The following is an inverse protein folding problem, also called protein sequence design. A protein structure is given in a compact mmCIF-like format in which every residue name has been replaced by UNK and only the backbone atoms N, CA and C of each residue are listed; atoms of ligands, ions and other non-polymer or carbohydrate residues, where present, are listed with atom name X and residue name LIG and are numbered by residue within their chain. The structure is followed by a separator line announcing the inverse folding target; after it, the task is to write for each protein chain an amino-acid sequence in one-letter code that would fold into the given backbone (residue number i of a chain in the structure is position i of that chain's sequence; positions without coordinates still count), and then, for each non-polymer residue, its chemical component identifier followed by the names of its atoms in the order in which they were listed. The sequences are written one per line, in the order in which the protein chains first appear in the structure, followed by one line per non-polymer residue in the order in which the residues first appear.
data_IF_674290405826
#
_entry.id   IF_674290405826
#
_cell.length_a   1.000
_cell.length_b   1.000
_cell.length_c   1.000
_cell.angle_alpha   90.00
_cell.angle_beta   90.00
_cell.angle_gamma   90.00
#
_symmetry.space_group_name_H-M   'P 1'
#
loop_
_entity.id
_entity.type
_entity.pdbx_description
1 polymer ?
#
# COMPACT_ATOMS: atom_id res chain seq x y z
N UNK A 1 7.23 -44.17 -9.45
CA UNK A 1 7.86 -43.32 -9.22
C UNK A 1 7.79 -41.91 -10.01
N UNK A 2 7.19 -41.09 -9.80
CA UNK A 2 7.81 -40.16 -8.73
C UNK A 2 6.73 -39.54 -8.13
N UNK A 3 7.15 -39.33 -6.63
CA UNK A 3 6.09 -38.98 -5.76
C UNK A 3 6.29 -36.86 -5.86
N UNK A 4 5.88 -36.44 -6.66
CA UNK A 4 5.84 -34.96 -6.85
C UNK A 4 5.52 -34.65 -5.30
N UNK A 5 5.90 -34.64 -3.93
CA UNK A 5 5.60 -34.16 -2.86
C UNK A 5 5.56 -32.24 -3.45
N UNK A 6 4.23 -31.85 -3.36
CA UNK A 6 4.14 -30.20 -4.23
C UNK A 6 4.97 -29.42 -2.42
N UNK A 7 5.80 -28.99 -2.96
CA UNK A 7 6.46 -28.15 -2.01
C UNK A 7 5.44 -27.12 -1.15
N UNK A 8 5.31 -27.54 -0.07
CA UNK A 8 4.54 -26.61 0.90
C UNK A 8 4.41 -25.21 0.45
N UNK A 9 5.16 -24.78 -0.03
CA UNK A 9 5.30 -23.52 -0.73
C UNK A 9 4.28 -23.31 -1.59
N UNK A 10 4.81 -24.14 -2.77
CA UNK A 10 3.31 -23.84 -4.25
C UNK A 10 2.00 -24.45 -3.35
N UNK A 11 1.68 -24.87 -2.99
CA UNK A 11 0.54 -25.11 -2.28
C UNK A 11 -0.14 -23.80 -1.52
N UNK A 12 0.61 -23.19 -0.89
CA UNK A 12 0.43 -21.91 -0.26
C UNK A 12 -0.05 -20.52 -1.16
N UNK A 13 1.37 -21.03 -2.66
CA UNK A 13 1.02 -19.88 -3.59
C UNK A 13 -0.38 -20.03 -3.96
N UNK A 14 -0.53 -21.17 -4.30
CA UNK A 14 -2.02 -21.57 -4.95
C UNK A 14 -3.35 -21.34 -4.41
N UNK A 15 -3.53 -21.14 -2.97
CA UNK A 15 -4.25 -21.18 -1.85
C UNK A 15 -4.60 -19.76 -1.79
N UNK A 16 -3.67 -19.12 -2.08
CA UNK A 16 -3.62 -17.27 -1.90
C UNK A 16 -4.06 -16.63 -3.37
N UNK A 17 -4.85 -17.63 -4.11
CA UNK A 17 -5.75 -17.26 -5.63
C UNK A 17 -6.89 -17.45 -4.98
N UNK A 18 -7.65 -18.05 -3.88
CA UNK A 18 -8.94 -17.98 -3.59
C UNK A 18 -9.12 -17.06 -3.02
N UNK A 19 -10.38 -15.99 -2.94
CA UNK A 19 -10.54 -14.25 -2.62
C UNK A 19 -11.00 -15.35 -0.97
N UNK A 20 -11.37 -15.81 -0.48
CA UNK A 20 -11.59 -16.09 1.38
C UNK A 20 -10.35 -16.40 1.98
N UNK A 21 -9.11 -16.86 1.36
CA UNK A 21 -7.79 -17.35 1.78
C UNK A 21 -7.11 -15.84 1.73
N UNK A 22 -7.25 -15.02 0.76
CA UNK A 22 -6.39 -13.81 0.53
C UNK A 22 -7.11 -12.79 1.35
N UNK A 23 -8.11 -12.76 1.91
CA UNK A 23 -8.91 -12.11 2.82
C UNK A 23 -8.74 -12.08 4.37
N UNK A 24 -8.89 -13.61 4.39
CA UNK A 24 -8.46 -14.09 5.81
C UNK A 24 -6.76 -13.17 6.32
N UNK A 25 -6.19 -13.84 5.15
CA UNK A 25 -4.58 -13.37 5.54
C UNK A 25 -4.43 -11.92 5.76
N UNK A 26 -5.36 -11.24 4.69
CA UNK A 26 -5.16 -9.34 4.42
C UNK A 26 -5.88 -8.94 5.84
N UNK A 27 -6.53 -9.25 6.34
CA UNK A 27 -7.52 -8.94 7.66
C UNK A 27 -6.66 -9.31 8.74
N UNK A 28 -5.86 -9.98 8.71
CA UNK A 28 -4.93 -10.29 10.02
C UNK A 28 -3.67 -9.32 9.69
N UNK A 29 -3.36 -8.95 8.66
CA UNK A 29 -1.78 -7.77 8.04
C UNK A 29 -2.54 -6.42 8.33
N UNK A 30 -3.81 -6.10 7.88
CA UNK A 30 -4.78 -4.56 7.47
C UNK A 30 -3.98 -3.68 9.22
N UNK A 31 -4.46 -4.58 10.49
CA UNK A 31 -3.71 -3.80 11.48
C UNK A 31 -2.98 -3.15 12.11
N UNK A 32 -1.64 -4.30 11.40
CA UNK A 32 -0.17 -3.90 11.54
C UNK A 32 0.31 -2.51 11.24
N UNK A 33 -0.35 -3.14 9.27
CA UNK A 33 0.15 -2.36 8.75
C UNK A 33 -0.42 -0.60 8.71
N UNK A 34 -1.43 -1.01 9.50
CA UNK A 34 -2.54 0.73 9.59
C UNK A 34 -1.83 1.08 10.59
N UNK A 35 -1.40 0.36 11.63
CA UNK A 35 -0.26 1.03 13.20
C UNK A 35 0.54 1.53 12.15
N UNK A 36 1.13 0.84 11.89
CA UNK A 36 2.60 1.60 11.21
C UNK A 36 2.78 2.46 10.26
N UNK A 37 1.77 2.33 9.41
CA UNK A 37 0.99 3.92 8.85
C UNK A 37 1.03 5.26 9.76
N UNK A 38 -0.01 4.29 10.45
CA UNK A 38 -0.12 5.93 11.64
C UNK A 38 0.75 6.28 12.22
N UNK A 39 1.63 5.74 12.63
CA UNK A 39 2.94 6.14 12.95
C UNK A 39 3.82 7.09 12.42
N UNK A 40 3.78 6.38 11.13
CA UNK A 40 4.85 6.90 10.08
C UNK A 40 4.08 8.51 9.65
N UNK A 41 2.58 8.08 9.72
CA UNK A 41 1.89 10.26 9.13
C UNK A 41 1.99 10.95 10.37
N UNK A 42 2.30 10.58 11.60
CA UNK A 42 2.46 11.39 12.60
C UNK A 42 3.87 11.73 13.07
N UNK A 43 4.61 11.25 12.71
CA UNK A 43 6.36 11.10 12.64
C UNK A 43 6.88 12.11 11.20
N UNK A 44 5.92 12.04 9.87
CA UNK A 44 6.43 12.61 8.57
C UNK A 44 5.74 14.17 9.08
N UNK A 45 4.25 14.18 9.98
CA UNK A 45 3.82 15.52 9.89
C UNK A 45 4.73 16.22 11.47
N UNK A 46 5.35 16.01 12.36
CA UNK A 46 5.95 16.42 12.99
C UNK A 46 7.36 16.89 12.40
N UNK A 47 7.67 15.91 12.22
CA UNK A 47 9.20 16.38 11.17
C UNK A 47 9.10 17.57 10.14
N UNK A 48 8.00 17.47 8.85
CA UNK A 48 7.52 18.13 8.32
C UNK A 48 7.41 20.00 8.85
N UNK A 49 6.40 20.06 9.83
CA UNK A 49 5.60 20.60 10.26
C UNK A 49 6.55 21.34 11.53
N UNK A 50 7.46 20.73 12.48
CA UNK A 50 7.93 21.22 13.28
C UNK A 50 9.64 21.05 13.34
N UNK A 51 10.12 20.29 13.09
CA UNK A 51 11.31 20.13 13.05
C UNK A 51 12.12 20.90 11.38
N UNK A 52 11.36 20.99 10.10
CA UNK A 52 11.67 21.18 9.35
C UNK A 52 12.27 23.52 9.22
N UNK A 53 13.35 23.65 8.61
CA UNK A 53 13.59 24.54 8.69
C UNK A 53 12.56 25.49 7.78
N UNK A 54 12.37 26.74 8.03
CA UNK A 54 11.79 27.62 7.06
C UNK A 54 12.63 28.27 5.80
N UNK A 55 12.37 28.45 4.72
CA UNK A 55 12.99 29.11 3.76
C UNK A 55 12.90 30.91 3.47
N UNK A 56 13.93 31.28 3.82
CA UNK A 56 13.98 32.91 3.18
C UNK A 56 13.05 33.69 2.85
N UNK A 57 12.32 32.81 1.20
CA UNK A 57 11.43 33.73 0.58
C UNK A 57 9.76 33.33 1.06
N UNK A 58 9.90 32.04 1.36
CA UNK A 58 8.48 31.56 1.59
C UNK A 58 7.81 31.75 3.12
N UNK A 59 8.79 31.88 3.97
CA UNK A 59 8.69 31.90 5.53
C UNK A 59 8.38 30.45 6.18
N UNK A 60 7.85 30.32 7.33
CA UNK A 60 6.82 29.16 7.78
C UNK A 60 6.22 28.20 6.56
N UNK A 61 5.28 29.13 5.37
CA UNK A 61 4.44 28.29 4.32
C UNK A 61 5.31 27.32 3.78
N UNK A 62 6.94 27.35 3.54
CA UNK A 62 7.30 26.39 3.02
C UNK A 62 7.29 25.01 3.81
N UNK A 63 7.33 25.01 5.33
CA UNK A 63 6.78 23.83 5.93
C UNK A 63 6.05 22.31 5.33
N UNK A 64 5.20 23.30 4.65
CA UNK A 64 3.75 23.16 3.93
C UNK A 64 4.02 21.73 2.85
N UNK A 65 5.10 22.04 1.98
CA UNK A 65 5.48 21.25 0.84
C UNK A 65 5.95 19.66 1.52
N UNK A 66 6.20 19.79 2.59
CA UNK A 66 6.89 18.39 3.19
C UNK A 66 5.16 17.31 3.16
N UNK A 67 3.97 17.99 3.73
CA UNK A 67 3.24 17.17 3.27
C UNK A 67 2.63 17.60 2.22
N UNK A 68 2.64 18.69 1.43
CA UNK A 68 1.83 18.66 0.05
C UNK A 68 2.40 17.41 -1.30
N UNK A 69 3.75 17.52 -1.42
CA UNK A 69 4.81 16.71 -2.43
C UNK A 69 4.34 15.28 -2.01
N UNK A 70 4.78 14.41 -0.78
CA UNK A 70 4.47 13.29 -0.90
C UNK A 70 2.93 12.58 -0.84
N UNK A 71 1.73 13.69 -0.22
CA UNK A 71 0.34 13.68 -0.46
C UNK A 71 0.12 13.36 -2.23
N UNK A 72 0.67 14.44 -2.91
CA UNK A 72 0.46 14.37 -4.31
C UNK A 72 0.49 13.00 -5.06
N UNK A 73 1.95 12.56 -4.97
CA UNK A 73 2.52 11.50 -5.15
C UNK A 73 1.41 10.03 -4.91
N UNK A 74 1.19 10.17 -3.21
CA UNK A 74 0.44 9.07 -3.01
C UNK A 74 -0.90 9.09 -3.76
N UNK A 75 -1.54 10.22 -4.13
CA UNK A 75 -2.70 10.06 -5.01
C UNK A 75 -2.35 9.61 -5.83
N UNK A 76 -1.46 9.99 -6.85
CA UNK A 76 -1.26 9.68 -8.12
C UNK A 76 -0.95 8.10 -8.21
N UNK A 77 -0.41 7.70 -7.02
CA UNK A 77 0.31 6.20 -6.86
C UNK A 77 -1.18 5.30 -6.87
N UNK A 78 -2.07 5.69 -5.66
CA UNK A 78 -3.36 5.33 -5.53
C UNK A 78 -3.84 4.98 -7.00
N UNK A 79 -3.84 5.66 -8.27
CA UNK A 79 -5.09 5.74 -9.40
C UNK A 79 -4.31 4.75 -9.99
N UNK A 80 -2.70 4.41 -10.09
CA UNK A 80 -2.22 3.47 -11.13
C UNK A 80 -2.03 2.56 -10.50
N UNK A 81 -2.43 2.22 -9.15
CA UNK A 81 -2.66 0.95 -8.37
C UNK A 81 -4.13 0.52 -8.80
N UNK A 82 -5.39 1.81 -8.72
CA UNK A 82 -6.78 1.08 -9.21
C UNK A 82 -6.84 0.89 -10.65
N UNK A 83 -5.81 1.89 -11.61
CA UNK A 83 -5.50 0.88 -13.38
C UNK A 83 -5.69 -0.35 -12.96
N UNK A 84 -4.45 -0.50 -13.04
CA UNK A 84 -3.51 -1.77 -12.85
C UNK A 84 -4.75 -2.84 -12.43
N UNK A 85 -5.18 -2.57 -11.13
CA UNK A 85 -6.63 -3.32 -10.39
C UNK A 85 -7.36 -3.81 -11.46
N UNK A 86 -8.02 -2.30 -12.44
CA UNK A 86 -8.71 -2.61 -13.05
C UNK A 86 -8.69 -3.45 -14.12
N UNK A 87 -7.66 -3.27 -15.17
CA UNK A 87 -7.06 -3.56 -16.16
C UNK A 87 -6.46 -5.37 -15.84
N UNK A 88 -6.28 -5.60 -14.56
CA UNK A 88 -6.20 -7.41 -14.68
C UNK A 88 -7.70 -7.47 -14.14
N UNK A 89 -8.28 -7.31 -13.67
CA UNK A 89 -9.84 -7.66 -13.47
C UNK A 89 -10.61 -7.84 -15.26
N UNK A 90 -10.56 -6.80 -15.90
CA UNK A 90 -10.82 -6.57 -17.56
C UNK A 90 -10.54 -8.32 -18.20
N UNK A 91 -8.87 -8.35 -17.99
CA UNK A 91 -8.53 -8.80 -18.78
C UNK A 91 -8.29 -10.31 -18.81
N UNK A 92 -7.87 -10.56 -17.28
CA UNK A 92 -8.61 -12.05 -16.90
C UNK A 92 -9.54 -12.48 -16.21
N UNK A 93 -10.73 -11.61 -15.80
CA UNK A 93 -11.75 -12.09 -14.57
C UNK A 93 -11.14 -12.38 -13.55
N UNK A 94 -10.39 -11.75 -12.72
CA UNK A 94 -10.15 -12.36 -11.56
C UNK A 94 -10.83 -11.78 -10.49
N UNK A 95 -11.67 -12.48 -9.64
CA UNK A 95 -12.45 -12.13 -8.61
C UNK A 95 -11.70 -11.21 -7.57
N UNK A 96 -10.67 -11.62 -7.46
CA UNK A 96 -9.77 -10.93 -6.64
C UNK A 96 -9.35 -9.66 -6.94
N UNK A 97 -9.63 -9.20 -8.03
CA UNK A 97 -9.00 -7.81 -8.28
C UNK A 97 -10.43 -7.07 -8.89
N UNK A 98 -11.42 -7.82 -8.35
CA UNK A 98 -12.29 -6.80 -8.44
C UNK A 98 -13.27 -6.46 -7.02
N UNK A 99 -12.66 -6.60 -6.23
CA UNK A 99 -13.22 -6.86 -4.85
C UNK A 99 -12.02 -5.90 -3.68
#
# INVERSE_FOLDING_TARGET
MINAIPSAWLVRFHRLGSPPSFYHLSGLIIPWVGAACLILIVAGLYGGLYLAPTDYQQGESYRIIYLHVPSAWMSMFVYVVLATSSAISLIWRMKLAEA
#
